data_IF_125490906255
#
_entry.id   IF_125490906255
#
_cell.length_a   1.000
_cell.length_b   1.000
_cell.length_c   1.000
_cell.angle_alpha   90.00
_cell.angle_beta   90.00
_cell.angle_gamma   90.00
#
_symmetry.space_group_name_H-M   'P 1'
#
loop_
_entity.id
_entity.type
_entity.pdbx_description
1 polymer ?
#
# COMPACT_ATOMS: atom_id res chain seq x y z
N UNK A 1 24.15 14.01 3.66
CA UNK A 1 24.52 13.38 2.36
C UNK A 1 22.64 12.98 2.10
N UNK A 2 22.44 13.50 0.86
CA UNK A 2 21.81 13.17 0.38
C UNK A 2 21.44 11.83 -0.36
N UNK A 3 20.83 10.88 0.91
CA UNK A 3 20.89 9.33 0.58
C UNK A 3 19.66 9.05 -0.65
N UNK A 4 19.95 8.37 -1.50
CA UNK A 4 18.41 7.84 -2.88
C UNK A 4 17.51 7.81 -1.83
N UNK A 5 16.34 8.23 -2.07
CA UNK A 5 14.60 8.35 -1.52
C UNK A 5 14.36 7.16 -1.96
N UNK A 6 13.56 6.50 -0.67
CA UNK A 6 12.39 5.42 -1.05
C UNK A 6 11.46 5.74 -1.89
N UNK A 7 10.72 5.11 -3.14
CA UNK A 7 9.52 5.45 -3.06
C UNK A 7 8.64 4.79 -2.85
N UNK A 8 8.95 3.98 -2.20
CA UNK A 8 7.78 2.63 -1.06
C UNK A 8 7.83 3.54 -0.33
N UNK A 9 6.52 3.56 0.59
CA UNK A 9 6.35 4.53 1.60
C UNK A 9 6.47 3.15 2.64
N UNK A 10 6.36 3.44 4.05
CA UNK A 10 6.49 2.56 5.47
C UNK A 10 4.96 1.80 5.25
N UNK A 11 5.43 0.33 4.94
CA UNK A 11 4.29 -0.58 5.16
C UNK A 11 4.80 -1.97 6.00
N UNK A 12 3.72 -2.36 6.64
CA UNK A 12 4.08 -3.55 7.55
C UNK A 12 2.81 -4.95 7.48
N UNK A 13 3.33 -5.48 7.81
CA UNK A 13 2.29 -6.87 7.61
C UNK A 13 2.08 -7.13 9.31
N UNK A 14 1.03 -7.28 9.72
CA UNK A 14 0.79 -7.65 11.42
C UNK A 14 -1.06 -8.41 11.61
N UNK A 15 -0.62 -9.06 12.57
CA UNK A 15 -2.50 -9.29 12.52
C UNK A 15 -3.21 -7.89 13.33
N UNK A 16 -4.46 -8.42 13.26
CA UNK A 16 -5.17 -7.23 13.28
C UNK A 16 -5.65 -7.80 14.96
N UNK A 17 -5.02 -6.94 16.23
CA UNK A 17 -5.92 -6.50 17.18
C UNK A 17 -7.13 -6.76 17.64
N UNK A 18 -8.21 -5.87 16.82
CA UNK A 18 -9.39 -5.97 16.79
C UNK A 18 -10.34 -6.22 15.27
N UNK A 19 -11.29 -6.18 15.67
CA UNK A 19 -12.19 -6.28 14.62
C UNK A 19 -12.16 -4.84 13.80
N UNK A 20 -12.60 -4.35 12.33
CA UNK A 20 -12.27 -3.29 12.34
C UNK A 20 -12.49 -3.29 10.72
N UNK A 21 -13.00 -2.37 9.80
CA UNK A 21 -13.68 -2.35 8.46
C UNK A 21 -12.13 -2.23 7.69
N UNK A 22 -11.94 -2.71 6.87
CA UNK A 22 -10.41 -2.74 5.53
C UNK A 22 -10.87 -0.96 5.03
N UNK A 23 -9.48 -0.25 4.53
CA UNK A 23 -10.00 1.24 4.62
C UNK A 23 -10.11 1.56 2.55
N UNK A 24 -9.73 0.12 2.28
CA UNK A 24 -10.27 0.15 0.43
C UNK A 24 -11.89 0.31 0.64
N UNK A 25 -12.59 -0.84 1.63
CA UNK A 25 -13.96 -1.12 1.27
C UNK A 25 -14.60 -1.43 2.89
N UNK A 26 -15.66 -0.64 2.74
CA UNK A 26 -16.44 -0.74 4.28
C UNK A 26 -16.92 -2.23 4.26
N UNK A 27 -17.18 -2.69 3.05
CA UNK A 27 -18.07 -4.59 3.21
C UNK A 27 -17.13 -5.03 3.48
N UNK A 28 -15.32 -4.80 3.69
CA UNK A 28 -14.10 -5.93 3.53
C UNK A 28 -14.37 -5.58 5.29
N UNK A 29 -14.75 -6.96 6.55
CA UNK A 29 -14.84 -6.84 7.89
C UNK A 29 -13.19 -7.60 7.96
N UNK A 30 -12.02 -7.01 8.45
CA UNK A 30 -11.15 -7.90 9.14
C UNK A 30 -11.34 -8.33 10.82
N UNK A 31 -11.72 -9.19 11.14
CA UNK A 31 -11.42 -9.72 12.02
C UNK A 31 -10.28 -10.06 13.64
N UNK A 32 -10.29 -10.21 14.39
CA UNK A 32 -9.52 -10.03 15.56
C UNK A 32 -8.46 -11.48 15.27
N UNK A 33 -7.40 -11.00 14.92
CA UNK A 33 -6.51 -12.08 14.78
C UNK A 33 -5.81 -12.41 12.70
N UNK A 34 -6.56 -11.80 12.42
CA UNK A 34 -6.43 -12.63 10.89
C UNK A 34 -5.40 -11.08 10.84
N UNK A 35 -4.62 -11.78 9.92
CA UNK A 35 -3.64 -10.67 9.18
C UNK A 35 -3.80 -9.66 8.14
N UNK A 36 -3.52 -8.47 8.16
CA UNK A 36 -3.58 -7.52 7.18
C UNK A 36 -2.41 -6.41 7.08
N UNK A 37 -2.29 -5.85 6.31
CA UNK A 37 -1.94 -4.77 5.55
C UNK A 37 -1.58 -3.33 6.15
N UNK A 38 -0.66 -2.85 6.90
CA UNK A 38 -0.93 -1.52 7.59
C UNK A 38 0.15 -0.61 6.34
N UNK A 39 0.20 0.39 5.78
CA UNK A 39 0.39 1.29 4.87
C UNK A 39 0.48 2.91 5.78
N UNK A 40 1.76 3.31 5.65
CA UNK A 40 1.67 4.74 6.27
C UNK A 40 1.02 5.90 5.98
N UNK A 41 -0.04 6.49 6.68
CA UNK A 41 -0.49 7.52 6.04
C UNK A 41 -0.19 8.96 6.79
N UNK A 42 1.18 9.67 6.78
CA UNK A 42 1.15 10.59 7.33
C UNK A 42 1.47 9.98 8.74
N UNK A 43 0.62 10.67 9.10
CA UNK A 43 1.14 10.36 10.69
C UNK A 43 0.00 9.06 11.54
N UNK A 44 -0.77 8.37 10.58
CA UNK A 44 -1.78 7.46 10.75
C UNK A 44 -1.09 5.95 9.97
N UNK A 45 -2.10 5.03 10.38
CA UNK A 45 -1.71 3.90 9.71
C UNK A 45 -3.25 3.43 8.36
N UNK A 46 -3.22 3.29 7.34
CA UNK A 46 -4.28 2.78 6.70
C UNK A 46 -3.94 1.20 7.11
N UNK A 47 -5.41 0.78 7.23
CA UNK A 47 -5.57 -0.71 7.67
C UNK A 47 -6.08 -1.55 6.02
N UNK A 48 -5.48 -2.45 5.41
CA UNK A 48 -5.94 -3.42 4.72
C UNK A 48 -6.46 -4.57 5.03
N UNK A 49 -7.33 -5.52 4.87
CA UNK A 49 -7.72 -6.74 4.71
C UNK A 49 -6.88 -7.60 3.75
N UNK A 50 -6.68 -9.01 3.80
CA UNK A 50 -5.54 -9.69 3.05
C UNK A 50 -5.84 -9.50 1.19
N UNK A 51 -6.98 -9.54 0.64
CA UNK A 51 -7.37 -9.57 -0.37
C UNK A 51 -6.80 -8.13 -1.40
N UNK A 52 -7.49 -7.28 -0.18
CA UNK A 52 -7.05 -5.73 -0.97
C UNK A 52 -5.37 -5.43 -0.60
N UNK A 53 -4.43 -6.52 0.56
CA UNK A 53 -3.65 -5.69 0.43
C UNK A 53 -3.18 -6.42 -1.06
N UNK A 54 -3.28 -7.97 -1.05
CA UNK A 54 -2.61 -8.64 -2.73
C UNK A 54 -2.99 -7.78 -4.34
N UNK A 55 -3.98 -6.60 -3.85
CA UNK A 55 -4.33 -6.76 -4.97
C UNK A 55 -3.49 -4.80 -5.34
N UNK A 56 -3.08 -4.29 -3.82
CA UNK A 56 -2.14 -3.06 -3.59
C UNK A 56 -0.99 -3.27 -4.48
N UNK A 57 -0.57 -4.74 -3.55
CA UNK A 57 0.79 -4.96 -4.23
C UNK A 57 1.30 -5.18 -5.22
N UNK A 58 0.31 -5.51 -5.65
CA UNK A 58 0.17 -6.70 -7.49
C UNK A 58 0.00 -5.27 -8.19
N UNK A 59 -0.54 -4.14 -8.03
CA UNK A 59 -0.35 -3.36 -9.06
C UNK A 59 0.64 -2.45 -8.78
N UNK A 60 1.04 -2.32 -7.63
CA UNK A 60 2.36 -1.02 -7.33
C UNK A 60 3.68 -1.71 -7.86
N UNK A 61 3.50 -3.10 -8.00
CA UNK A 61 4.82 -4.05 -8.06
C UNK A 61 4.48 -3.65 -9.74
N UNK A 62 3.59 -3.96 -10.54
CA UNK A 62 3.65 -3.46 -11.85
C UNK A 62 4.10 -2.35 -11.84
N UNK A 63 3.68 -1.23 -11.57
CA UNK A 63 4.15 0.19 -11.77
C UNK A 63 5.64 0.71 -11.60
N UNK A 64 6.52 -0.10 -10.09
CA UNK A 64 7.62 -0.11 -10.06
C UNK A 64 8.63 -0.82 -11.53
N UNK A 65 7.89 -1.77 -11.75
CA UNK A 65 8.41 -2.61 -12.89
C UNK A 65 8.23 -1.64 -14.26
N UNK A 66 7.66 -1.02 -14.27
CA UNK A 66 6.80 0.01 -16.00
C UNK A 66 8.30 0.77 -15.19
N UNK A 67 8.22 1.12 -14.37
CA UNK A 67 9.04 2.53 -14.27
C UNK A 67 10.62 2.50 -14.13
N UNK A 68 11.02 1.15 -13.77
CA UNK A 68 12.07 0.41 -13.94
C UNK A 68 12.92 1.00 -15.44
N UNK A 69 12.10 0.74 -16.28
CA UNK A 69 12.71 1.30 -17.85
C UNK A 69 13.21 2.13 -17.97
N UNK A 70 12.75 3.38 -17.32
CA UNK A 70 13.16 4.62 -16.92
C UNK A 70 12.53 5.63 -18.40
N UNK A 71 11.58 5.17 -18.97
CA UNK A 71 10.91 5.91 -20.24
C UNK A 71 10.88 7.12 -19.66
N UNK A 72 10.79 7.84 -20.10
CA UNK A 72 10.41 9.70 -19.91
C UNK A 72 8.69 9.77 -20.54
N UNK A 73 8.20 9.86 -19.49
CA UNK A 73 6.24 9.87 -19.33
C UNK A 73 6.39 11.25 -20.01
N UNK A 74 5.47 11.36 -20.94
CA UNK A 74 5.11 12.49 -22.11
C UNK A 74 4.28 13.35 -21.23
N UNK A 75 4.98 14.81 -20.87
CA UNK A 75 4.50 15.93 -20.13
C UNK A 75 3.49 16.23 -20.18
N UNK A 76 2.67 15.92 -18.89
CA UNK A 76 1.23 16.14 -18.75
C UNK A 76 1.35 17.75 -18.73
N UNK A 77 1.26 18.49 -19.91
CA UNK A 77 1.28 19.93 -19.35
C UNK A 77 -0.13 20.27 -19.72
N UNK A 78 -1.00 20.51 -18.32
CA UNK A 78 -2.02 20.84 -18.16
C UNK A 78 -2.37 22.37 -17.72
#
# INVERSE_FOLDING_TARGET
MVAIKSLIEQVLVDLAGKAHNCQANAKHRIEKGEIRLKVRNGRSWDHYCRSCAERIITRDIAKLAQLQTMTPTPSQEG
#
